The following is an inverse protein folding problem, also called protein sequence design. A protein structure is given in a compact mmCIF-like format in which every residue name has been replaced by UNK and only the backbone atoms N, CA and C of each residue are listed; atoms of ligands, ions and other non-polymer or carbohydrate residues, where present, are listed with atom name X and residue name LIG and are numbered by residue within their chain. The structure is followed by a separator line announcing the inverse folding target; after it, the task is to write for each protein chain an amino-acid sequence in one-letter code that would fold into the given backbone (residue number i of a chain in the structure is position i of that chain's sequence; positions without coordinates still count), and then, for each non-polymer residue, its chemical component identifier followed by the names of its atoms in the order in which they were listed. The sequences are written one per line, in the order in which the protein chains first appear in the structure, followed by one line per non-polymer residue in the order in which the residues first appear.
data_IF_507509336773
#
_entry.id   IF_507509336773
#
_cell.length_a   1.000
_cell.length_b   1.000
_cell.length_c   1.000
_cell.angle_alpha   90.00
_cell.angle_beta   90.00
_cell.angle_gamma   90.00
#
_symmetry.space_group_name_H-M   'P 1'
#
loop_
_entity.id
_entity.type
_entity.pdbx_description
1 polymer ?
#
# COMPACT_ATOMS: atom_id res chain seq x y z
N UNK A 1 -14.78 4.25 24.85
CA UNK A 1 -14.12 3.52 25.99
C UNK A 1 -15.20 2.51 26.43
N UNK A 2 -14.14 1.66 27.01
CA UNK A 2 -14.49 0.22 28.06
C UNK A 2 -15.12 0.05 29.39
N UNK A 3 -15.91 -0.38 29.61
CA UNK A 3 -16.40 -0.42 30.86
C UNK A 3 -15.46 -0.48 32.14
N UNK A 4 -15.59 0.59 33.20
CA UNK A 4 -14.55 0.43 33.87
C UNK A 4 -14.80 -0.90 35.11
N UNK A 5 -15.64 -1.77 35.13
CA UNK A 5 -16.09 -3.18 35.70
C UNK A 5 -15.65 -3.94 35.22
N UNK A 6 -14.93 -3.98 33.85
CA UNK A 6 -14.76 -5.29 32.76
C UNK A 6 -13.88 -6.27 33.30
N UNK A 7 -12.85 -5.64 34.40
CA UNK A 7 -12.07 -6.89 35.29
C UNK A 7 -13.09 -8.07 36.65
N UNK A 8 -14.26 -7.60 36.49
CA UNK A 8 -15.46 -8.58 37.36
C UNK A 8 -15.99 -9.31 36.34
N UNK A 9 -15.48 -9.22 34.83
CA UNK A 9 -16.03 -10.15 34.09
C UNK A 9 -14.83 -11.40 33.89
N UNK A 10 -15.37 -12.61 34.83
CA UNK A 10 -14.18 -13.29 34.55
C UNK A 10 -14.04 -14.85 33.81
N UNK A 11 -14.95 -14.72 33.39
CA UNK A 11 -15.50 -15.68 32.63
C UNK A 11 -16.00 -15.40 30.81
N UNK A 12 -15.19 -13.80 30.64
CA UNK A 12 -15.19 -13.39 29.35
C UNK A 12 -14.30 -14.04 28.52
N UNK A 13 -14.27 -14.26 27.38
CA UNK A 13 -13.57 -15.30 26.83
C UNK A 13 -13.19 -14.91 25.16
N UNK A 14 -13.67 -13.65 25.14
CA UNK A 14 -13.19 -12.99 24.08
C UNK A 14 -14.09 -11.35 24.32
N UNK A 15 -13.01 -10.46 24.02
CA UNK A 15 -13.41 -9.08 23.90
C UNK A 15 -12.67 -8.54 22.27
N UNK A 16 -13.35 -8.20 21.44
CA UNK A 16 -12.90 -7.51 20.42
C UNK A 16 -13.34 -5.84 20.71
N UNK A 17 -11.89 -5.35 20.05
CA UNK A 17 -12.08 -3.74 20.02
C UNK A 17 -11.44 -3.31 18.47
N UNK A 18 -12.45 -2.73 17.64
CA UNK A 18 -12.05 -2.95 16.27
C UNK A 18 -10.33 -2.64 15.70
N UNK A 19 -10.14 -3.57 14.63
CA UNK A 19 -9.04 -3.24 13.99
C UNK A 19 -9.73 -3.94 12.45
N UNK A 20 -9.93 -3.36 11.36
CA UNK A 20 -10.43 -4.46 10.63
C UNK A 20 -8.69 -3.37 9.69
N UNK A 21 -7.96 -4.56 9.95
CA UNK A 21 -6.07 -4.12 9.28
C UNK A 21 -6.67 -4.90 7.51
N UNK A 22 -7.34 -4.30 6.84
CA UNK A 22 -6.94 -4.13 5.44
C UNK A 22 -5.69 -3.50 4.67
N UNK A 23 -5.19 -4.21 3.76
CA UNK A 23 -3.82 -4.12 3.56
C UNK A 23 -3.95 -2.82 2.45
N UNK A 24 -4.16 -1.67 2.77
CA UNK A 24 -3.90 -0.48 2.21
C UNK A 24 -3.86 0.23 3.70
N UNK A 25 -2.68 0.82 3.71
CA UNK A 25 -2.26 2.56 3.64
C UNK A 25 -3.33 3.23 4.96
N UNK A 26 -4.55 2.83 4.39
CA UNK A 26 -5.16 3.97 5.36
C UNK A 26 -5.87 3.30 7.04
N UNK A 27 -4.68 3.13 8.24
CA UNK A 27 -4.67 2.71 9.34
C UNK A 27 -5.38 4.35 10.34
N UNK A 28 -6.81 3.77 10.55
CA UNK A 28 -7.27 4.47 11.40
C UNK A 28 -7.18 3.54 12.53
N UNK A 29 -6.53 4.32 13.86
CA UNK A 29 -6.39 3.76 14.91
C UNK A 29 -7.89 3.82 15.49
N UNK A 30 -7.91 3.02 16.40
CA UNK A 30 -9.15 2.43 16.52
C UNK A 30 -9.67 3.96 17.92
N UNK A 31 -10.97 3.91 17.69
CA UNK A 31 -11.38 4.92 18.92
C UNK A 31 -10.96 4.87 20.26
N UNK A 32 -10.72 3.85 20.85
CA UNK A 32 -10.24 3.58 22.06
C UNK A 32 -9.06 4.20 22.39
N UNK A 33 -9.15 5.17 23.87
CA UNK A 33 -8.12 6.18 24.05
C UNK A 33 -7.05 5.18 25.37
N UNK A 34 -7.61 4.07 25.85
CA UNK A 34 -6.40 3.55 26.86
C UNK A 34 -7.82 2.04 27.02
N UNK A 35 -7.01 1.36 27.58
CA UNK A 35 -7.38 -0.11 28.80
C UNK A 35 -7.70 0.14 29.98
N UNK A 36 -9.05 -0.43 30.24
CA UNK A 36 -9.55 -0.19 31.93
C UNK A 36 -8.74 -1.36 32.65
N UNK A 37 -8.55 -0.59 33.96
CA UNK A 37 -7.33 -1.60 34.52
C UNK A 37 -7.48 -2.59 35.16
N UNK A 38 -7.34 -3.62 35.76
CA UNK A 38 -7.69 -5.15 36.37
C UNK A 38 -7.84 -5.66 34.88
N UNK A 39 -7.45 -5.75 33.13
CA UNK A 39 -7.85 -6.30 31.98
C UNK A 39 -6.92 -7.61 32.88
N UNK A 40 -5.78 -7.71 32.88
CA UNK A 40 -5.28 -8.42 33.25
C UNK A 40 -5.85 -10.04 34.52
N UNK A 41 -6.61 -9.25 34.97
CA UNK A 41 -7.66 -10.37 35.52
C UNK A 41 -8.30 -11.30 34.90
N UNK A 42 -8.38 -11.02 33.75
CA UNK A 42 -9.72 -11.78 33.08
C UNK A 42 -8.44 -13.09 32.17
N UNK A 43 -8.07 -13.76 33.18
CA UNK A 43 -7.43 -15.04 32.17
C UNK A 43 -7.97 -16.45 31.99
N UNK A 44 -9.25 -16.02 31.72
CA UNK A 44 -10.26 -16.80 31.00
C UNK A 44 -10.34 -16.34 29.15
N UNK A 45 -9.87 -14.80 29.41
CA UNK A 45 -9.78 -14.33 27.99
C UNK A 45 -8.89 -14.93 26.94
N UNK A 46 -9.42 -15.60 25.59
CA UNK A 46 -8.96 -16.38 24.46
C UNK A 46 -8.70 -15.35 23.24
N UNK A 47 -9.34 -14.51 23.17
CA UNK A 47 -9.84 -13.14 22.12
C UNK A 47 -9.58 -11.79 22.80
N UNK A 48 -8.30 -10.93 22.31
CA UNK A 48 -8.33 -9.89 22.79
C UNK A 48 -7.46 -8.86 21.43
N UNK A 49 -8.49 -8.48 20.11
CA UNK A 49 -8.24 -7.85 19.18
C UNK A 49 -7.01 -6.86 19.25
N UNK A 50 -7.24 -5.79 20.43
CA UNK A 50 -6.36 -4.81 20.60
C UNK A 50 -6.30 -4.36 22.05
N UNK A 51 -4.72 -4.23 22.30
CA UNK A 51 -4.77 -3.77 23.40
C UNK A 51 -3.94 -2.13 23.40
N UNK A 52 -4.50 -1.09 23.98
CA UNK A 52 -3.72 0.13 24.02
C UNK A 52 -3.14 0.66 25.52
N UNK A 53 -1.77 1.01 25.19
CA UNK A 53 -1.02 1.37 26.19
C UNK A 53 -1.01 2.98 26.49
N UNK A 54 -1.44 3.26 27.48
CA UNK A 54 -1.66 4.59 27.85
C UNK A 54 -1.26 5.30 28.89
N UNK A 55 -0.53 6.65 28.94
CA UNK A 55 -0.08 7.41 30.14
C UNK A 55 -1.33 7.43 31.43
N UNK A 56 -2.60 7.61 30.92
CA UNK A 56 -4.05 7.78 31.44
C UNK A 56 -3.66 6.90 33.09
N UNK A 57 -3.49 7.44 34.10
CA UNK A 57 -3.81 7.06 35.33
C UNK A 57 -4.82 6.24 35.95
N UNK A 58 -5.97 5.81 34.95
CA UNK A 58 -6.59 4.89 35.26
C UNK A 58 -6.94 4.03 33.97
N UNK A 59 -6.09 3.75 33.11
CA UNK A 59 -5.27 2.64 32.18
C UNK A 59 -4.61 1.87 32.89
N UNK A 60 -5.21 0.60 32.34
CA UNK A 60 -3.45 -0.75 32.27
C UNK A 60 -2.53 -0.44 31.67
N UNK A 61 -1.61 -0.45 32.54
CA UNK A 61 -0.32 -0.86 32.04
C UNK A 61 0.02 -2.15 30.57
N UNK A 62 1.00 -1.83 30.23
CA UNK A 62 1.05 -3.07 29.27
C UNK A 62 1.92 -4.92 29.94
N UNK A 63 2.03 -4.38 31.19
CA UNK A 63 2.48 -5.70 32.14
C UNK A 63 1.15 -6.13 32.44
N UNK A 64 -0.36 -5.72 32.19
CA UNK A 64 -1.40 -6.06 32.47
C UNK A 64 -1.89 -7.51 31.39
N UNK A 65 -0.48 -7.71 30.47
CA UNK A 65 -0.96 -8.67 29.62
C UNK A 65 -0.29 -10.10 29.94
N UNK A 66 0.19 -9.91 30.98
CA UNK A 66 1.38 -11.35 31.91
C UNK A 66 0.06 -12.12 31.72
N UNK A 67 -0.51 -12.55 32.33
CA UNK A 67 -1.19 -13.38 32.67
C UNK A 67 -1.88 -13.90 31.21
N UNK A 68 -1.99 -13.31 30.63
CA UNK A 68 -2.99 -13.69 29.43
C UNK A 68 -2.74 -14.77 28.52
N UNK A 69 -1.69 -15.65 29.06
CA UNK A 69 -1.60 -17.21 28.12
C UNK A 69 -2.45 -17.54 26.60
N UNK A 70 -3.65 -17.56 27.38
CA UNK A 70 -4.47 -17.94 26.97
C UNK A 70 -5.34 -17.14 25.30
N UNK A 71 -4.58 -16.30 24.92
CA UNK A 71 -4.56 -15.52 23.90
C UNK A 71 -4.37 -16.35 22.97
N UNK A 72 -5.39 -16.18 22.10
CA UNK A 72 -5.37 -16.81 20.32
C UNK A 72 -5.44 -15.79 19.02
N UNK A 73 -5.12 -16.26 18.32
CA UNK A 73 -5.35 -15.60 17.03
C UNK A 73 -4.65 -14.05 16.93
N UNK A 74 -5.26 -13.10 16.79
CA UNK A 74 -4.67 -11.92 16.64
C UNK A 74 -4.52 -11.03 18.00
N UNK A 75 -3.46 -10.39 18.02
CA UNK A 75 -3.05 -9.12 19.04
C UNK A 75 -2.66 -8.07 18.66
N UNK A 76 -3.59 -6.60 18.75
CA UNK A 76 -2.95 -5.32 18.34
C UNK A 76 -2.95 -4.62 19.52
N UNK A 77 -0.94 -4.39 19.84
CA UNK A 77 -0.84 -3.64 20.35
C UNK A 77 -0.57 -2.25 19.75
N UNK A 78 -1.29 -1.36 20.74
CA UNK A 78 -0.85 0.85 20.13
C UNK A 78 -0.75 1.13 21.15
N UNK A 79 0.08 2.28 20.86
CA UNK A 79 0.48 2.89 22.00
C UNK A 79 1.79 2.87 22.73
N UNK A 80 2.71 2.22 21.66
CA UNK A 80 3.83 1.66 22.66
C UNK A 80 4.92 2.74 22.98
N UNK A 81 4.77 3.30 22.46
CA UNK A 81 5.82 5.39 22.73
C UNK A 81 5.17 5.03 24.25
N UNK A 82 4.31 4.54 25.11
CA UNK A 82 3.97 4.69 26.27
C UNK A 82 4.92 4.41 27.33
N UNK A 83 5.51 2.88 26.72
CA UNK A 83 6.17 2.23 27.67
C UNK A 83 7.74 3.05 27.83
N UNK A 84 7.65 3.34 29.17
CA UNK A 84 8.34 4.37 29.78
C UNK A 84 9.70 3.29 30.41
N UNK A 85 9.42 1.94 30.76
CA UNK A 85 10.53 1.25 31.33
C UNK A 85 10.23 -0.30 30.35
N UNK A 86 11.65 -0.78 29.59
CA UNK A 86 11.57 -1.83 28.92
C UNK A 86 11.25 -2.89 29.46
N UNK A 87 11.41 -2.74 31.17
CA UNK A 87 10.49 -4.03 32.16
C UNK A 87 9.73 -4.40 32.06
N UNK A 88 8.50 -3.47 32.08
CA UNK A 88 7.17 -3.38 31.98
C UNK A 88 6.77 -4.21 30.41
N UNK A 89 7.23 -4.12 29.73
CA UNK A 89 7.02 -4.65 28.16
C UNK A 89 7.70 -6.25 28.10
N UNK A 90 9.18 -6.27 29.08
CA UNK A 90 9.35 -7.60 28.99
C UNK A 90 8.04 -8.77 29.82
N UNK A 91 7.39 -8.18 31.24
CA UNK A 91 6.27 -8.63 31.57
C UNK A 91 4.95 -8.72 31.08
N UNK A 92 4.63 -7.85 29.79
CA UNK A 92 3.72 -8.60 28.77
C UNK A 92 3.62 -10.27 28.94
N UNK A 93 5.07 -10.69 28.54
CA UNK A 93 4.96 -11.66 28.30
C UNK A 93 4.46 -12.62 26.87
N UNK A 94 4.87 -11.53 26.25
CA UNK A 94 4.27 -12.37 24.67
C UNK A 94 4.81 -13.66 24.00
N UNK A 95 5.71 -14.18 24.68
CA UNK A 95 6.48 -15.32 24.37
C UNK A 95 6.02 -16.22 25.35
N UNK A 96 4.96 -16.38 26.15
CA UNK A 96 4.04 -17.45 26.96
C UNK A 96 2.82 -17.89 26.19
N UNK A 97 2.50 -16.63 24.97
CA UNK A 97 1.06 -16.34 24.52
C UNK A 97 1.12 -17.80 23.29
N UNK A 98 1.48 -18.74 23.37
CA UNK A 98 1.69 -19.56 22.10
C UNK A 98 0.32 -20.02 21.09
N UNK A 99 -0.48 -19.36 21.78
CA UNK A 99 -2.38 -19.64 20.76
C UNK A 99 -2.01 -18.22 19.87
N UNK A 100 -1.54 -17.20 19.59
CA UNK A 100 -1.05 -15.93 18.79
C UNK A 100 -0.06 -16.44 17.64
N UNK A 101 -1.07 -16.07 16.49
CA UNK A 101 -0.60 -16.39 15.07
C UNK A 101 -0.13 -15.28 14.52
N UNK A 102 -0.86 -13.92 15.02
CA UNK A 102 -0.86 -12.59 14.44
C UNK A 102 -0.36 -11.24 15.78
N UNK A 103 0.54 -10.74 15.12
CA UNK A 103 1.29 -9.98 15.57
C UNK A 103 1.31 -8.20 14.93
N UNK A 104 0.25 -7.69 15.53
CA UNK A 104 0.57 -6.11 15.32
C UNK A 104 1.16 -4.82 16.42
N UNK A 105 2.18 -4.09 16.04
CA UNK A 105 2.72 -3.37 17.32
C UNK A 105 2.94 -2.00 16.89
N UNK A 106 2.04 -0.95 17.10
CA UNK A 106 2.22 0.46 16.66
C UNK A 106 2.48 1.44 17.76
N UNK A 107 3.44 2.17 17.30
CA UNK A 107 3.57 3.72 17.89
C UNK A 107 2.68 4.44 17.20
N UNK A 108 2.54 5.92 17.36
CA UNK A 108 1.80 6.94 17.15
C UNK A 108 2.60 7.12 15.94
N UNK A 109 1.45 8.06 15.04
CA UNK A 109 1.72 8.81 14.05
C UNK A 109 2.38 9.84 14.09
N UNK A 110 3.59 10.23 14.33
CA UNK A 110 3.76 11.67 14.36
C UNK A 110 3.33 12.31 13.09
N UNK A 111 2.75 13.60 13.03
CA UNK A 111 2.28 14.10 12.16
C UNK A 111 4.03 14.65 11.65
N UNK A 112 4.22 14.67 10.36
CA UNK A 112 5.52 14.53 9.75
C UNK A 112 6.90 15.48 10.03
N UNK A 113 6.56 16.13 11.85
CA UNK A 113 7.43 16.97 12.12
C UNK A 113 7.90 16.63 13.62
N UNK A 114 7.13 15.94 14.08
CA UNK A 114 7.72 15.37 15.17
C UNK A 114 8.78 14.54 15.81
N UNK A 115 9.91 14.52 15.97
CA UNK A 115 11.23 13.89 15.84
C UNK A 115 10.95 13.03 17.67
N UNK A 116 9.91 11.66 17.76
CA UNK A 116 9.84 11.16 19.00
C UNK A 116 10.83 10.67 19.67
N UNK A 117 11.85 11.23 20.20
CA UNK A 117 13.33 10.99 20.76
C UNK A 117 12.45 10.18 21.61
N UNK A 118 12.39 8.62 21.58
CA UNK A 118 11.95 7.72 22.07
C UNK A 118 13.33 6.75 22.30
N UNK A 119 13.89 7.42 23.75
CA UNK A 119 15.13 6.85 24.52
C UNK A 119 15.26 5.47 25.34
N UNK A 120 14.81 4.43 24.36
CA UNK A 120 14.65 2.77 25.10
C UNK A 120 13.81 2.16 23.92
N UNK A 121 13.65 2.56 22.24
CA UNK A 121 12.41 1.91 21.46
C UNK A 121 12.68 0.83 21.51
N UNK A 122 14.09 0.12 21.05
CA UNK A 122 14.71 -1.03 20.84
C UNK A 122 14.82 -1.85 22.11
N UNK A 123 15.19 -1.74 23.28
CA UNK A 123 14.52 -2.20 24.50
C UNK A 123 13.28 -2.70 24.68
N UNK A 124 12.46 -1.68 24.49
CA UNK A 124 11.15 -1.68 24.13
C UNK A 124 10.51 -3.26 23.55
N UNK A 125 11.27 -2.73 22.10
CA UNK A 125 10.25 -3.65 20.87
C UNK A 125 11.33 -5.35 21.50
N UNK A 126 12.59 -4.59 21.66
CA UNK A 126 13.45 -6.18 21.79
C UNK A 126 12.44 -7.38 23.02
N UNK A 127 12.12 -6.14 23.93
CA UNK A 127 11.10 -7.11 24.92
C UNK A 127 10.17 -7.60 24.93
N UNK A 128 9.44 -7.37 23.65
CA UNK A 128 7.86 -7.40 22.91
C UNK A 128 8.24 -8.86 21.71
N UNK A 129 9.16 -9.18 22.15
CA UNK A 129 9.77 -10.79 21.57
C UNK A 129 8.50 -11.56 21.79
N UNK A 130 7.72 -11.96 20.25
CA UNK A 130 6.28 -13.19 20.27
C UNK A 130 6.94 -14.39 20.97
N UNK A 131 5.66 -15.00 20.29
CA UNK A 131 6.35 -16.68 20.55
C UNK A 131 6.66 -16.86 19.43
N UNK A 132 7.47 -18.01 19.26
CA UNK A 132 7.85 -18.45 17.85
C UNK A 132 6.87 -19.14 17.15
N UNK A 133 5.01 -19.53 17.15
CA UNK A 133 4.02 -19.65 16.51
C UNK A 133 3.65 -18.33 15.77
N UNK A 134 4.25 -17.31 15.56
CA UNK A 134 3.79 -16.41 14.87
C UNK A 134 3.81 -16.20 13.54
N UNK A 135 2.74 -16.22 12.59
CA UNK A 135 2.95 -16.55 10.67
C UNK A 135 2.89 -14.97 10.71
N UNK A 136 2.25 -14.46 11.51
CA UNK A 136 2.09 -12.54 10.65
C UNK A 136 2.05 -11.90 11.64
N UNK A 137 3.50 -10.56 11.30
CA UNK A 137 3.89 -9.89 12.19
C UNK A 137 3.89 -8.63 11.92
N UNK A 138 2.94 -7.74 12.07
CA UNK A 138 3.16 -5.89 11.61
C UNK A 138 3.56 -5.15 12.62
N UNK A 139 4.99 -4.23 11.86
CA UNK A 139 5.08 -3.12 13.47
C UNK A 139 5.24 -1.99 12.16
N UNK A 140 4.52 -1.24 12.96
CA UNK A 140 4.37 0.32 12.51
C UNK A 140 4.94 1.30 13.31
N UNK A 141 5.47 2.04 12.72
CA UNK A 141 5.71 3.70 13.32
C UNK A 141 6.92 3.30 14.39
N UNK A 142 7.97 2.37 14.25
CA UNK A 142 8.72 2.01 15.37
C UNK A 142 9.94 3.41 14.84
N UNK A 143 10.42 3.79 15.99
CA UNK A 143 11.21 5.23 15.76
C UNK A 143 12.86 5.05 15.93
N UNK A 144 13.34 3.42 16.17
CA UNK A 144 14.38 3.24 16.96
C UNK A 144 15.34 2.76 15.32
N UNK A 145 16.93 3.33 15.18
CA UNK A 145 17.63 3.09 14.34
C UNK A 145 17.87 1.61 14.06
N UNK A 146 17.87 0.68 14.61
CA UNK A 146 17.75 -0.27 14.46
C UNK A 146 17.12 -1.60 14.70
N UNK A 147 16.26 -2.54 13.85
CA UNK A 147 15.35 -3.76 14.87
C UNK A 147 15.98 -4.11 15.67
N UNK A 148 15.22 -4.61 16.51
CA UNK A 148 15.91 -6.28 17.50
C UNK A 148 16.46 -7.61 16.78
N UNK A 149 16.74 -8.03 17.89
CA UNK A 149 17.22 -9.56 17.44
C UNK A 149 16.10 -10.50 16.67
N UNK A 150 14.66 -10.34 16.89
CA UNK A 150 13.69 -11.15 16.41
C UNK A 150 13.43 -11.00 15.65
N UNK A 151 13.62 -10.04 15.04
CA UNK A 151 12.53 -9.08 14.01
C UNK A 151 12.98 -9.73 12.79
N UNK A 152 12.25 -10.73 11.89
CA UNK A 152 13.64 -11.01 10.60
C UNK A 152 14.49 -12.22 11.20
N UNK A 153 14.11 -12.58 12.17
CA UNK A 153 14.63 -13.69 12.49
C UNK A 153 14.20 -15.17 12.50
N UNK A 154 15.24 -15.92 11.95
CA UNK A 154 14.47 -17.50 11.27
C UNK A 154 14.98 -18.00 12.39
N UNK A 155 15.46 -17.82 13.51
CA UNK A 155 15.01 -18.21 15.08
C UNK A 155 14.24 -18.14 15.72
N UNK A 156 14.00 -17.02 15.97
CA UNK A 156 13.17 -16.42 16.49
C UNK A 156 11.68 -16.71 16.47
N UNK A 157 11.39 -16.48 14.84
CA UNK A 157 10.25 -16.70 14.29
C UNK A 157 10.49 -17.63 12.62
N UNK A 158 10.44 -19.11 13.25
CA UNK A 158 10.42 -19.83 11.86
C UNK A 158 9.35 -20.10 11.39
N UNK A 159 8.02 -19.34 11.60
CA UNK A 159 6.95 -19.87 10.87
C UNK A 159 6.36 -18.58 10.08
N UNK A 160 7.03 -17.29 10.38
CA UNK A 160 6.68 -16.16 9.93
C UNK A 160 6.22 -16.06 8.40
N UNK A 161 5.36 -16.11 7.71
CA UNK A 161 5.14 -16.09 6.54
C UNK A 161 5.02 -14.50 5.57
N UNK A 162 4.42 -13.41 7.14
CA UNK A 162 4.11 -12.56 7.04
C UNK A 162 5.78 -11.43 7.79
N UNK A 163 5.72 -10.40 7.30
CA UNK A 163 6.77 -9.42 8.29
C UNK A 163 6.35 -8.21 6.89
N UNK A 164 5.49 -6.95 7.77
CA UNK A 164 5.17 -6.19 7.23
C UNK A 164 5.83 -4.79 8.33
N UNK A 165 6.70 -3.45 7.73
CA UNK A 165 7.36 -2.92 8.57
C UNK A 165 7.17 -1.44 8.03
N UNK A 166 5.87 -0.57 8.69
CA UNK A 166 5.35 0.65 8.19
C UNK A 166 5.89 1.75 8.63
N UNK A 167 6.14 3.00 7.87
CA UNK A 167 6.39 3.99 8.70
C UNK A 167 7.66 4.38 9.23
N UNK A 168 8.73 3.50 9.41
CA UNK A 168 10.24 3.43 10.18
C UNK A 168 10.88 4.35 9.32
N UNK A 169 10.75 6.23 9.56
CA UNK A 169 11.96 6.69 9.56
C UNK A 169 13.58 6.65 9.51
N UNK A 170 13.88 6.16 10.92
CA UNK A 170 14.72 5.95 11.00
C UNK A 170 15.49 4.85 11.19
N UNK A 171 14.90 4.05 10.45
CA UNK A 171 15.72 2.38 10.58
C UNK A 171 16.35 1.98 9.40
N UNK A 172 17.26 1.72 9.54
CA UNK A 172 18.64 1.83 8.83
C UNK A 172 19.01 0.05 8.69
N UNK A 173 18.66 -0.65 9.40
CA UNK A 173 19.05 -1.92 9.12
C UNK A 173 18.01 -2.86 10.06
N UNK A 174 19.00 -4.42 9.61
CA UNK A 174 18.48 -5.80 10.99
C UNK A 174 19.89 -5.17 11.90
N UNK A 175 19.20 -6.55 12.81
CA UNK A 175 19.78 -6.86 13.83
C UNK A 175 21.05 -7.85 13.38
N UNK A 176 22.50 -7.91 13.70
CA UNK A 176 23.10 -8.71 13.45
C UNK A 176 22.48 -9.90 14.19
N UNK A 177 21.55 -10.96 14.41
CA UNK A 177 21.11 -11.80 14.85
C UNK A 177 20.19 -12.21 13.39
N UNK A 178 19.86 -11.17 12.91
CA UNK A 178 19.31 -11.57 11.72
C UNK A 178 20.04 -11.93 10.41
N UNK A 179 20.51 -12.74 11.20
CA UNK A 179 21.40 -13.56 9.97
C UNK A 179 20.80 -14.27 8.38
N UNK A 180 19.33 -14.41 8.75
CA UNK A 180 18.94 -14.67 7.43
C UNK A 180 17.17 -14.86 7.90
N UNK A 181 16.86 -14.37 6.46
CA UNK A 181 15.45 -14.29 6.77
C UNK A 181 14.30 -15.43 6.76
N UNK A 182 13.23 -16.31 7.76
CA UNK A 182 13.02 -17.15 7.52
C UNK A 182 12.47 -17.93 5.94
N UNK A 183 12.79 -18.82 5.94
CA UNK A 183 12.88 -19.61 4.55
C UNK A 183 11.23 -19.99 4.21
N UNK A 184 10.20 -19.84 5.24
CA UNK A 184 8.79 -19.41 4.77
C UNK A 184 8.32 -18.60 4.47
N UNK A 185 9.24 -17.54 4.31
CA UNK A 185 8.43 -15.89 4.44
C UNK A 185 8.35 -15.83 3.19
N UNK A 186 6.82 -15.33 2.61
CA UNK A 186 6.08 -15.31 1.78
C UNK A 186 5.58 -13.44 1.22
N UNK A 187 5.61 -13.08 2.45
CA UNK A 187 5.13 -11.44 2.18
C UNK A 187 6.03 -10.45 3.22
N UNK A 188 7.28 -9.54 2.31
CA UNK A 188 7.80 -9.12 3.15
C UNK A 188 7.29 -7.43 2.58
N UNK A 189 6.19 -6.73 3.25
CA UNK A 189 6.05 -5.61 2.95
C UNK A 189 6.62 -4.07 3.98
N UNK A 190 7.04 -3.39 3.01
CA UNK A 190 7.95 -2.18 3.29
C UNK A 190 7.00 -1.07 3.05
N UNK A 191 6.36 0.01 3.73
CA UNK A 191 6.01 0.77 3.32
C UNK A 191 6.62 2.16 4.60
N UNK A 192 7.25 3.17 3.37
CA UNK A 192 7.90 4.39 4.19
C UNK A 192 9.18 4.30 5.44
N UNK A 193 9.90 3.26 4.67
CA UNK A 193 10.79 2.67 5.26
C UNK A 193 12.54 2.91 4.41
N UNK A 194 12.33 4.51 4.30
CA UNK A 194 13.34 5.39 3.57
C UNK A 194 14.90 4.69 3.48
N UNK A 195 15.60 4.27 5.10
CA UNK A 195 16.51 3.74 5.64
C UNK A 195 17.26 2.48 5.63
N UNK A 196 15.86 1.90 5.22
CA UNK A 196 16.15 0.39 5.57
C UNK A 196 16.93 -0.29 4.54
N UNK A 197 17.83 -1.30 4.48
CA UNK A 197 18.91 -2.44 3.57
C UNK A 197 17.95 -3.41 4.03
N UNK A 198 17.55 -3.82 2.87
CA UNK A 198 17.28 -5.50 2.71
C UNK A 198 18.48 -6.40 3.09
N UNK A 199 17.94 -7.40 3.65
CA UNK A 199 19.16 -8.52 4.21
C UNK A 199 19.27 -9.32 2.80
N UNK A 200 20.48 -9.67 2.40
CA UNK A 200 20.87 -10.38 1.09
C UNK A 200 21.80 -11.81 2.14
N UNK A 201 20.98 -12.93 1.47
CA UNK A 201 20.19 -12.91 0.30
C UNK A 201 18.69 -13.28 0.56
N UNK A 202 17.37 -12.72 -0.28
CA UNK A 202 16.34 -12.60 0.32
C UNK A 202 15.82 -14.42 -0.02
N UNK A 203 14.40 -15.14 0.82
CA UNK A 203 14.25 -15.97 0.54
C UNK A 203 13.47 -16.69 -0.63
N UNK A 204 13.88 -17.16 -1.53
CA UNK A 204 13.66 -17.45 -2.80
C UNK A 204 11.34 -17.79 -2.61
N UNK A 205 11.13 -18.07 -1.98
CA UNK A 205 9.60 -18.45 -1.25
C UNK A 205 8.81 -16.99 -1.61
N UNK A 206 9.36 -15.57 -1.36
CA UNK A 206 8.75 -14.36 -1.41
C UNK A 206 7.91 -14.45 -2.65
N UNK A 207 6.90 -14.13 -2.40
CA UNK A 207 6.10 -13.62 -3.69
C UNK A 207 5.37 -12.52 -3.51
N UNK A 208 5.30 -11.77 -2.48
CA UNK A 208 5.55 -10.14 -2.56
C UNK A 208 5.94 -9.23 -1.46
N UNK A 209 6.69 -8.50 -2.42
CA UNK A 209 7.91 -7.69 -1.72
C UNK A 209 7.41 -6.43 -1.89
N UNK A 210 7.95 -5.49 -1.18
CA UNK A 210 8.02 -4.05 -1.31
C UNK A 210 9.60 -3.65 -1.05
N UNK A 211 9.62 -2.75 -1.81
CA UNK A 211 11.50 -2.39 -1.86
C UNK A 211 11.35 -0.38 -1.84
N UNK A 212 12.52 0.16 -1.00
CA UNK A 212 12.29 1.59 -0.76
C UNK A 212 13.53 1.59 -0.64
N UNK A 213 13.46 3.29 -0.85
CA UNK A 213 14.47 4.11 -1.24
C UNK A 213 15.96 3.70 -0.19
N UNK A 214 15.88 3.12 1.04
CA UNK A 214 17.53 2.94 1.44
C UNK A 214 17.87 1.41 1.14
N UNK A 215 16.74 0.85 -0.04
CA UNK A 215 17.62 -0.60 -0.71
C UNK A 215 18.46 -0.17 -2.21
N UNK A 216 18.98 -0.78 -1.80
CA UNK A 216 20.12 -0.85 -3.69
C UNK A 216 19.19 -0.67 -4.61
N UNK A 217 19.26 0.53 -5.42
CA UNK A 217 18.73 0.68 -6.45
C UNK A 217 18.55 -0.20 -7.65
N UNK A 218 20.34 -0.66 -7.99
CA UNK A 218 20.45 -1.97 -8.99
C UNK A 218 19.53 -3.07 -8.89
N UNK A 219 18.64 -3.58 -7.41
CA UNK A 219 17.68 -4.14 -7.67
C UNK A 219 18.08 -6.02 -7.36
N UNK A 220 19.54 -5.86 -7.54
CA UNK A 220 20.59 -7.34 -7.50
C UNK A 220 19.50 -8.36 -6.57
N UNK A 221 18.80 -8.08 -5.66
CA UNK A 221 18.68 -8.24 -4.35
C UNK A 221 17.15 -9.35 -5.19
N UNK A 222 16.56 -8.97 -5.75
CA UNK A 222 15.62 -9.65 -6.40
C UNK A 222 15.38 -10.52 -7.71
N UNK A 223 16.91 -10.18 -8.32
CA UNK A 223 16.92 -11.22 -9.47
C UNK A 223 16.60 -12.85 -9.08
N UNK A 224 16.51 -13.42 -8.22
CA UNK A 224 16.88 -15.32 -7.99
C UNK A 224 15.26 -15.33 -7.44
N UNK A 225 14.13 -14.32 -7.43
CA UNK A 225 12.68 -14.35 -6.80
C UNK A 225 12.00 -14.52 -7.72
N UNK A 226 11.74 -15.83 -8.56
CA UNK A 226 11.32 -16.40 -9.67
C UNK A 226 9.60 -16.77 -9.31
N UNK A 227 9.13 -16.74 -7.69
CA UNK A 227 7.71 -16.84 -7.69
C UNK A 227 7.43 -15.60 -7.23
N UNK A 228 7.96 -14.15 -7.22
CA UNK A 228 7.12 -13.06 -7.29
C UNK A 228 5.92 -12.83 -8.16
N UNK A 229 5.28 -12.69 -7.47
CA UNK A 229 3.77 -12.08 -8.36
C UNK A 229 3.13 -10.84 -7.89
N UNK A 230 4.22 -10.37 -6.91
CA UNK A 230 4.10 -8.67 -6.67
C UNK A 230 5.39 -7.96 -6.38
N UNK A 231 5.23 -6.97 -6.58
CA UNK A 231 6.92 -5.78 -6.37
C UNK A 231 6.36 -4.83 -6.29
N UNK A 232 6.07 -4.32 -5.38
CA UNK A 232 6.24 -2.33 -5.31
C UNK A 232 7.42 -2.10 -4.81
N UNK A 233 7.81 -0.89 -6.11
CA UNK A 233 9.18 -0.02 -5.82
C UNK A 233 8.71 1.39 -5.38
N UNK A 234 9.55 1.96 -4.28
CA UNK A 234 9.30 3.13 -3.83
C UNK A 234 10.57 3.99 -3.55
N UNK A 235 10.28 5.62 -3.56
CA UNK A 235 11.47 6.40 -3.26
C UNK A 235 12.78 6.20 -3.71
N UNK A 236 13.22 5.70 -5.54
CA UNK A 236 14.28 5.14 -5.88
C UNK A 236 14.15 6.75 -6.44
N UNK A 237 14.80 7.78 -6.36
CA UNK A 237 14.91 9.23 -6.20
C UNK A 237 16.42 9.43 -7.17
N UNK A 238 17.55 8.54 -7.24
CA UNK A 238 18.67 8.63 -7.92
C UNK A 238 18.56 7.89 -9.31
N UNK A 239 17.60 7.07 -9.79
CA UNK A 239 17.41 6.11 -10.94
C UNK A 239 17.04 7.16 -11.75
N UNK A 240 17.24 7.39 -12.96
CA UNK A 240 16.73 7.76 -14.34
C UNK A 240 15.96 6.44 -15.05
N UNK A 241 16.28 5.01 -14.66
CA UNK A 241 15.31 4.10 -15.25
C UNK A 241 15.89 2.72 -14.43
N UNK A 242 14.50 2.32 -14.45
CA UNK A 242 15.01 0.96 -13.19
C UNK A 242 15.81 0.03 -13.96
N UNK A 243 16.50 -0.80 -13.31
CA UNK A 243 17.75 -1.91 -14.19
C UNK A 243 16.64 -3.22 -14.35
N UNK A 244 17.05 -2.95 -15.59
CA UNK A 244 16.06 -4.59 -16.67
C UNK A 244 16.68 -5.64 -16.06
N UNK A 245 18.04 -6.20 -15.70
CA UNK A 245 18.26 -7.36 -15.52
C UNK A 245 17.35 -8.21 -14.65
N UNK A 246 17.49 -7.54 -13.52
CA UNK A 246 16.88 -8.27 -12.32
C UNK A 246 15.16 -8.48 -12.10
N UNK A 247 14.47 -7.36 -13.27
CA UNK A 247 13.30 -7.87 -13.92
C UNK A 247 13.17 -8.28 -14.71
N UNK A 248 13.66 -8.97 -15.26
CA UNK A 248 13.92 -9.67 -16.61
C UNK A 248 13.31 -11.15 -16.17
N UNK A 249 14.06 -11.42 -14.53
CA UNK A 249 13.96 -12.58 -13.97
C UNK A 249 12.63 -13.24 -13.68
N UNK A 250 11.91 -12.10 -13.37
CA UNK A 250 10.48 -12.11 -12.90
C UNK A 250 8.98 -12.71 -13.56
N UNK A 251 9.65 -13.50 -14.19
CA UNK A 251 8.37 -14.76 -14.94
C UNK A 251 7.13 -14.25 -14.78
N UNK A 252 7.04 -14.78 -13.42
CA UNK A 252 5.88 -14.61 -12.64
C UNK A 252 4.74 -13.62 -11.68
N UNK A 253 5.44 -12.46 -12.04
CA UNK A 253 4.72 -11.10 -11.97
C UNK A 253 3.32 -10.46 -12.43
N UNK A 254 2.45 -10.40 -11.39
CA UNK A 254 1.33 -9.68 -11.91
C UNK A 254 0.89 -8.95 -11.60
N UNK A 255 1.76 -8.69 -10.54
CA UNK A 255 1.47 -6.66 -9.73
C UNK A 255 2.91 -5.95 -10.07
N UNK A 256 2.94 -5.10 -10.54
CA UNK A 256 3.82 -4.29 -10.10
C UNK A 256 3.23 -2.49 -9.84
N UNK A 257 3.84 -2.77 -9.08
CA UNK A 257 3.43 -0.52 -8.63
C UNK A 257 4.93 0.13 -8.46
N UNK A 258 4.74 1.27 -8.97
CA UNK A 258 6.62 2.32 -8.76
C UNK A 258 5.76 3.53 -8.05
N UNK A 259 6.27 3.99 -6.86
CA UNK A 259 5.77 5.12 -6.13
C UNK A 259 6.95 5.87 -6.10
N UNK A 260 6.29 7.21 -6.25
CA UNK A 260 7.68 8.15 -5.27
C UNK A 260 9.30 8.02 -5.83
N UNK A 261 8.98 7.75 -6.99
CA UNK A 261 10.65 7.67 -7.67
C UNK A 261 10.74 8.96 -8.54
N UNK A 262 11.24 10.36 -8.40
CA UNK A 262 11.30 11.48 -8.73
C UNK A 262 11.94 11.60 -9.93
N UNK A 263 13.24 11.06 -10.06
CA UNK A 263 14.15 11.11 -11.05
C UNK A 263 13.64 10.05 -12.40
N UNK A 264 13.20 9.29 -11.68
CA UNK A 264 12.74 8.00 -13.13
C UNK A 264 12.00 8.53 -14.06
N UNK A 265 12.94 9.05 -15.37
CA UNK A 265 12.49 9.47 -16.48
C UNK A 265 11.74 8.86 -17.39
N UNK A 266 11.99 7.18 -17.61
CA UNK A 266 11.37 6.23 -18.27
C UNK A 266 10.99 4.95 -17.66
N UNK A 267 10.55 4.06 -17.92
CA UNK A 267 10.37 2.64 -17.48
C UNK A 267 11.22 2.14 -18.23
N UNK A 268 12.17 0.93 -18.18
CA UNK A 268 13.19 -0.28 -18.73
C UNK A 268 12.51 -0.54 -20.28
N UNK A 269 12.93 -0.66 -21.16
CA UNK A 269 12.51 -1.27 -22.69
C UNK A 269 12.55 -2.80 -22.64
N UNK A 270 13.22 -3.15 -21.76
CA UNK A 270 13.90 -4.71 -22.16
C UNK A 270 12.94 -5.61 -21.17
N UNK A 271 11.36 -5.23 -21.02
CA UNK A 271 10.71 -6.09 -20.08
C UNK A 271 9.80 -7.28 -20.77
N UNK A 272 10.67 -7.68 -21.86
CA UNK A 272 10.12 -8.57 -22.94
C UNK A 272 9.44 -9.94 -22.16
N UNK A 273 9.84 -9.91 -20.75
CA UNK A 273 9.50 -11.13 -19.37
C UNK A 273 8.34 -10.94 -18.98
N UNK A 274 7.78 -9.78 -18.56
CA UNK A 274 6.94 -9.49 -17.66
C UNK A 274 5.83 -9.53 -18.49
N UNK A 275 5.11 -9.92 -19.55
CA UNK A 275 4.08 -10.36 -20.10
C UNK A 275 2.93 -11.02 -19.29
N UNK A 276 3.67 -11.20 -17.83
CA UNK A 276 2.63 -11.71 -17.01
C UNK A 276 1.58 -10.83 -16.20
N UNK A 277 2.71 -9.51 -16.69
CA UNK A 277 1.54 -8.38 -15.51
C UNK A 277 0.37 -7.96 -15.98
N UNK A 278 -0.77 -7.71 -15.07
CA UNK A 278 -2.33 -7.73 -15.23
C UNK A 278 -2.22 -6.41 -14.54
N UNK A 279 -1.77 -5.67 -13.52
CA UNK A 279 -1.74 -4.51 -13.03
C UNK A 279 -0.44 -3.84 -13.18
N UNK A 280 -0.21 -2.48 -13.63
CA UNK A 280 0.66 -1.88 -13.41
C UNK A 280 0.08 -0.50 -12.51
N UNK A 281 0.70 -0.09 -11.35
CA UNK A 281 0.47 1.14 -11.23
C UNK A 281 2.13 2.38 -10.87
N UNK A 282 1.55 3.56 -11.41
CA UNK A 282 3.08 4.27 -11.10
C UNK A 282 2.06 5.44 -10.71
N UNK A 283 2.80 5.86 -9.42
CA UNK A 283 1.82 7.07 -8.60
C UNK A 283 3.55 8.39 -8.09
N UNK A 284 3.12 9.44 -8.07
CA UNK A 284 4.06 10.62 -7.51
C UNK A 284 5.62 10.22 -8.50
N UNK A 285 5.90 10.06 -9.51
CA UNK A 285 7.10 9.72 -10.34
C UNK A 285 7.07 11.48 -11.09
N UNK A 286 7.71 12.27 -10.36
CA UNK A 286 7.37 13.60 -10.68
C UNK A 286 8.61 14.01 -11.91
N UNK A 287 9.75 13.34 -12.46
CA UNK A 287 10.59 13.34 -13.59
C UNK A 287 10.15 12.29 -14.71
N UNK A 288 8.74 11.50 -14.87
CA UNK A 288 8.51 10.45 -15.42
C UNK A 288 7.71 11.54 -16.85
N UNK A 289 8.56 11.20 -17.78
CA UNK A 289 8.15 12.32 -19.43
C UNK A 289 7.36 11.21 -20.03
N UNK A 290 7.87 9.76 -19.69
CA UNK A 290 6.77 9.21 -21.18
C UNK A 290 7.09 7.82 -20.06
N UNK A 291 6.08 6.98 -20.67
CA UNK A 291 5.39 5.31 -20.51
C UNK A 291 6.39 4.45 -22.00
N UNK A 292 6.43 5.48 -23.04
CA UNK A 292 6.83 4.37 -24.22
C UNK A 292 8.40 3.76 -24.26
N UNK A 293 8.08 2.47 -25.28
CA UNK A 293 8.68 1.21 -24.87
C UNK A 293 8.35 0.05 -24.35
N UNK A 294 8.37 1.02 -22.23
CA UNK A 294 8.22 -0.09 -21.61
C UNK A 294 7.07 -0.89 -21.10
N UNK A 295 5.61 -0.35 -21.93
CA UNK A 295 4.88 -1.00 -22.03
C UNK A 295 4.31 -1.94 -23.21
N UNK A 296 5.52 -1.94 -24.45
CA UNK A 296 4.83 -2.61 -25.48
C UNK A 296 5.14 -4.05 -25.00
N UNK A 297 5.37 -4.91 -23.87
CA UNK A 297 5.21 -6.20 -23.86
C UNK A 297 4.46 -6.78 -23.05
N UNK A 298 3.86 -5.78 -22.18
CA UNK A 298 2.81 -6.20 -21.15
C UNK A 298 1.07 -6.28 -21.78
N UNK A 299 1.68 -7.73 -22.21
CA UNK A 299 0.57 -7.92 -23.74
C UNK A 299 -0.86 -8.02 -22.28
N UNK A 300 -0.76 -8.70 -21.39
CA UNK A 300 -1.84 -9.28 -20.57
C UNK A 300 -2.39 -8.46 -19.76
N UNK A 301 -1.40 -6.82 -19.44
CA UNK A 301 -1.96 -6.15 -18.78
C UNK A 301 -3.63 -6.05 -18.68
N UNK A 302 -3.94 -5.86 -17.40
CA UNK A 302 -5.25 -5.55 -17.73
C UNK A 302 -6.05 -3.91 -16.49
N UNK A 303 -5.06 -3.92 -16.06
CA UNK A 303 -5.34 -2.43 -15.40
C UNK A 303 -4.09 -1.65 -15.16
N UNK A 304 -4.19 -0.08 -16.20
CA UNK A 304 -3.09 0.31 -16.19
C UNK A 304 -3.76 1.82 -15.10
N UNK A 305 -2.93 1.86 -14.19
CA UNK A 305 -3.10 3.33 -13.10
C UNK A 305 -1.87 4.13 -13.28
N UNK A 306 -2.53 5.63 -13.82
CA UNK A 306 -1.59 6.41 -13.63
C UNK A 306 -1.13 8.03 -12.74
N UNK A 307 -0.97 8.31 -12.30
CA UNK A 307 -1.27 9.90 -11.32
C UNK A 307 -0.17 10.53 -10.63
N UNK A 308 -0.10 11.48 -10.50
CA UNK A 308 0.35 12.23 -9.76
C UNK A 308 2.25 13.03 -10.29
N UNK A 309 1.79 12.64 -12.14
CA UNK A 309 3.44 12.18 -12.49
C UNK A 309 3.50 13.52 -13.37
N UNK A 310 4.34 14.32 -12.62
CA UNK A 310 4.14 15.62 -12.90
C UNK A 310 5.08 16.38 -14.41
N UNK A 311 5.63 15.45 -14.75
CA UNK A 311 6.38 15.22 -16.32
C UNK A 311 5.77 15.34 -16.91
N UNK A 312 5.15 13.52 -16.55
CA UNK A 312 4.26 13.00 -17.99
C UNK A 312 4.14 13.59 -19.14
N UNK A 313 4.75 13.64 -20.09
CA UNK A 313 3.90 14.36 -21.58
C UNK A 313 3.08 13.43 -21.98
N UNK A 314 3.44 12.44 -22.24
CA UNK A 314 2.78 10.99 -23.32
C UNK A 314 2.72 9.70 -22.75
N UNK A 315 1.52 8.90 -22.45
CA UNK A 315 1.29 7.46 -22.68
C UNK A 315 2.59 7.08 -23.05
N UNK A 316 2.25 6.89 -24.21
CA UNK A 316 2.86 6.41 -25.76
C UNK A 316 2.69 7.15 -26.80
N UNK A 317 3.80 7.03 -27.56
CA UNK A 317 3.50 7.18 -29.27
C UNK A 317 3.21 6.13 -30.11
N UNK A 318 3.25 4.41 -29.69
CA UNK A 318 2.67 3.25 -30.29
C UNK A 318 2.51 2.45 -29.74
N UNK A 319 3.18 1.99 -28.50
CA UNK A 319 3.43 1.28 -27.64
C UNK A 319 1.98 0.53 -26.95
N UNK A 320 0.81 1.38 -26.77
CA UNK A 320 -0.56 1.08 -26.11
C UNK A 320 -1.37 0.25 -27.09
N UNK A 321 -0.75 -0.09 -28.42
CA UNK A 321 -1.30 -0.64 -29.76
C UNK A 321 -1.62 -2.18 -29.20
N UNK A 322 -0.55 -2.33 -28.20
CA UNK A 322 -0.02 -4.17 -27.72
C UNK A 322 -0.78 -4.55 -26.29
N UNK A 323 -2.01 -3.51 -25.85
CA UNK A 323 -2.02 -3.70 -24.61
C UNK A 323 -4.11 -4.07 -24.66
N UNK A 324 -4.32 -4.64 -26.08
CA UNK A 324 -5.47 -5.23 -26.15
C UNK A 324 -6.15 -6.19 -24.60
N UNK A 325 -5.58 -6.47 -24.18
CA UNK A 325 -6.49 -7.05 -22.60
C UNK A 325 -6.67 -5.99 -22.12
N UNK A 326 -6.46 -4.97 -21.88
CA UNK A 326 -6.62 -3.50 -21.32
C UNK A 326 -7.58 -3.31 -20.98
N UNK A 327 -8.64 -3.38 -19.48
CA UNK A 327 -9.94 -3.06 -19.10
C UNK A 327 -10.32 -1.73 -18.63
N UNK A 328 -9.09 -1.65 -17.82
CA UNK A 328 -9.07 -0.36 -16.43
C UNK A 328 -7.98 0.53 -17.18
N UNK A 329 -8.29 1.80 -17.38
CA UNK A 329 -7.38 2.84 -17.25
C UNK A 329 -7.49 3.93 -16.24
N UNK A 330 -7.06 3.97 -15.50
CA UNK A 330 -7.44 5.70 -14.34
C UNK A 330 -5.70 6.42 -14.47
N UNK A 331 -6.54 7.95 -14.93
CA UNK A 331 -5.30 9.01 -14.64
C UNK A 331 -5.41 9.87 -13.84
N UNK A 332 -4.52 10.57 -12.72
CA UNK A 332 -5.06 11.30 -12.70
C UNK A 332 -3.80 12.29 -11.66
N UNK A 333 -3.77 13.80 -11.83
CA UNK A 333 -2.82 14.85 -11.80
C UNK A 333 -2.10 14.84 -12.66
N UNK A 334 -1.74 14.07 -13.72
CA UNK A 334 -0.60 14.68 -14.56
C UNK A 334 -1.16 15.78 -15.97
N UNK A 335 -0.45 17.40 -14.97
CA UNK A 335 -0.42 18.15 -15.49
C UNK A 335 0.06 18.61 -16.86
N UNK A 336 1.30 17.70 -17.25
CA UNK A 336 1.57 18.13 -18.93
C UNK A 336 1.31 16.62 -19.87
N UNK A 337 0.17 16.09 -19.02
CA UNK A 337 -0.31 15.14 -20.20
C UNK A 337 -0.94 15.36 -21.34
N UNK A 338 -0.47 15.01 -22.57
CA UNK A 338 -1.56 15.41 -23.93
C UNK A 338 -1.60 14.23 -24.10
N UNK A 339 -3.31 13.73 -23.47
CA UNK A 339 -3.97 12.47 -23.78
C UNK A 339 -4.35 12.18 -24.89
N UNK A 340 -4.84 13.26 -26.04
CA UNK A 340 -4.95 13.33 -27.35
C UNK A 340 -3.60 12.64 -28.19
N UNK A 341 -2.72 12.50 -28.16
CA UNK A 341 -1.41 11.70 -28.58
C UNK A 341 -1.96 10.41 -28.15
N UNK A 342 -2.35 9.77 -27.48
CA UNK A 342 -2.70 8.60 -27.53
C UNK A 342 -3.60 7.69 -28.01
N UNK A 343 -3.34 6.55 -28.90
CA UNK A 343 -3.59 5.76 -29.93
C UNK A 343 -4.91 4.83 -29.30
N UNK A 344 -6.36 5.04 -29.39
CA UNK A 344 -6.72 3.98 -28.23
C UNK A 344 -7.76 3.30 -29.15
N UNK A 345 -7.23 3.28 -30.67
CA UNK A 345 -8.01 2.48 -31.64
C UNK A 345 -7.58 0.89 -31.06
N UNK A 346 -6.95 0.42 -30.56
CA UNK A 346 -6.35 -0.70 -30.56
C UNK A 346 -6.52 -1.33 -29.11
N UNK A 347 -7.44 -0.63 -27.86
CA UNK A 347 -7.56 -0.86 -26.88
C UNK A 347 -9.07 -1.48 -26.94
N UNK A 348 -9.52 -2.49 -27.53
CA UNK A 348 -10.77 -3.12 -27.71
C UNK A 348 -11.46 -4.01 -26.23
N UNK A 349 -10.64 -3.72 -25.78
CA UNK A 349 -11.36 -4.80 -24.12
C UNK A 349 -10.93 -3.99 -23.39
N UNK A 350 -11.07 -2.23 -23.39
CA UNK A 350 -11.39 -1.33 -22.38
C UNK A 350 -12.97 -1.29 -22.06
N UNK A 351 -12.95 -1.56 -20.20
CA UNK A 351 -14.45 -1.23 -19.78
C UNK A 351 -14.38 -0.04 -19.25
N UNK A 352 -13.63 0.43 -18.37
CA UNK A 352 -13.73 1.15 -17.62
C UNK A 352 -12.28 2.14 -17.86
N UNK A 353 -12.73 4.05 -17.62
CA UNK A 353 -11.89 5.18 -18.05
C UNK A 353 -12.18 5.82 -16.79
N UNK A 354 -11.10 6.94 -16.37
CA UNK A 354 -11.36 7.40 -14.94
C UNK A 354 -10.36 8.77 -15.46
N UNK A 355 -10.13 9.60 -15.79
CA UNK A 355 -9.33 10.91 -15.94
C UNK A 355 -9.58 12.15 -15.14
N UNK A 356 -9.06 12.00 -14.09
CA UNK A 356 -8.76 12.93 -12.86
C UNK A 356 -7.59 14.06 -12.87
N UNK A 357 -8.05 15.64 -12.65
CA UNK A 357 -7.73 16.74 -12.71
C UNK A 357 -6.37 16.53 -13.86
N UNK A 358 -6.92 16.62 -15.21
CA UNK A 358 -6.34 16.89 -16.41
C UNK A 358 -6.33 17.94 -17.14
N UNK A 359 -5.51 19.01 -16.84
CA UNK A 359 -5.65 20.16 -17.22
C UNK A 359 -5.40 20.16 -18.78
N UNK A 360 -4.84 19.69 -19.75
CA UNK A 360 -4.38 19.37 -20.89
C UNK A 360 -5.27 18.83 -21.64
N UNK A 361 -6.31 18.39 -20.90
CA UNK A 361 -7.99 17.39 -21.50
C UNK A 361 -9.05 18.24 -21.79
N UNK A 362 -8.69 18.84 -23.17
CA UNK A 362 -9.65 19.83 -24.28
C UNK A 362 -10.74 19.20 -24.43
N UNK A 363 -10.80 17.57 -24.98
CA UNK A 363 -11.65 17.17 -25.76
C UNK A 363 -11.36 15.76 -25.34
N UNK A 364 -12.45 14.46 -25.98
CA UNK A 364 -12.14 13.18 -25.43
C UNK A 364 -11.40 12.49 -27.02
N UNK A 365 -10.04 11.81 -26.81
CA UNK A 365 -9.66 11.32 -27.96
C UNK A 365 -10.85 10.50 -29.01
N UNK A 366 -10.80 11.28 -29.95
CA UNK A 366 -11.99 10.39 -30.98
C UNK A 366 -11.78 8.89 -31.29
N UNK A 367 -10.61 8.15 -31.05
CA UNK A 367 -10.20 7.16 -31.11
C UNK A 367 -11.01 6.01 -30.04
N UNK A 368 -11.76 6.42 -28.84
CA UNK A 368 -12.20 6.10 -28.10
C UNK A 368 -13.57 5.69 -28.47
N UNK A 369 -13.89 6.19 -29.55
CA UNK A 369 -15.66 6.11 -29.98
C UNK A 369 -15.30 4.70 -30.84
N UNK A 370 -14.20 3.51 -30.69
CA UNK A 370 -14.20 2.09 -31.32
C UNK A 370 -14.23 1.10 -29.88
N UNK A 371 -14.33 1.61 -28.70
CA UNK A 371 -14.12 1.56 -27.28
C UNK A 371 -15.34 0.86 -27.56
N UNK A 372 -15.81 -0.77 -27.37
CA UNK A 372 -17.40 -1.31 -27.71
C UNK A 372 -17.65 -1.67 -26.51
N UNK A 373 -16.54 -1.76 -25.36
CA UNK A 373 -16.66 -2.55 -24.34
C UNK A 373 -17.01 -1.37 -23.55
N UNK A 374 -16.33 -0.31 -23.45
CA UNK A 374 -16.46 0.75 -22.40
C UNK A 374 -18.38 0.91 -21.67
N UNK A 375 -17.78 0.43 -20.46
CA UNK A 375 -18.89 0.51 -19.38
C UNK A 375 -19.13 1.70 -18.92
N UNK A 376 -18.03 2.70 -18.62
CA UNK A 376 -18.19 3.35 -17.38
C UNK A 376 -16.84 4.32 -18.02
N UNK A 377 -17.42 5.75 -17.63
CA UNK A 377 -16.22 6.62 -18.17
C UNK A 377 -16.48 8.06 -16.82
N UNK A 378 -15.55 8.41 -16.03
CA UNK A 378 -15.38 9.03 -15.42
C UNK A 378 -14.51 10.41 -15.69
N UNK A 379 -15.00 11.73 -15.58
CA UNK A 379 -13.83 12.39 -15.74
C UNK A 379 -14.41 13.10 -14.48
N UNK A 380 -13.32 13.85 -13.99
CA UNK A 380 -13.22 14.63 -12.46
C UNK A 380 -12.16 15.51 -12.48
N UNK A 381 -12.57 17.21 -12.49
CA UNK A 381 -11.66 18.30 -12.03
C UNK A 381 -10.69 18.49 -13.26
N UNK A 382 -11.71 18.28 -14.71
CA UNK A 382 -10.32 18.80 -16.04
C UNK A 382 -11.08 19.75 -16.48
N UNK A 383 -10.46 21.19 -15.82
CA UNK A 383 -11.20 22.13 -16.26
C UNK A 383 -11.12 22.75 -17.54
N UNK A 384 -10.21 22.07 -18.41
CA UNK A 384 -10.36 22.74 -19.96
C UNK A 384 -10.94 21.88 -20.98
N UNK A 385 -11.84 20.67 -20.12
CA UNK A 385 -12.71 20.02 -21.33
C UNK A 385 -14.24 20.73 -21.66
N UNK A 386 -13.97 21.56 -22.72
CA UNK A 386 -15.32 22.16 -23.43
C UNK A 386 -15.88 21.12 -24.30
N UNK A 387 -16.15 20.70 -24.38
CA UNK A 387 -17.16 18.92 -25.61
C UNK A 387 -16.89 18.31 -25.01
N UNK A 388 -17.93 17.49 -24.54
CA UNK A 388 -17.86 15.85 -24.92
C UNK A 388 -18.57 15.75 -25.96
N UNK A 389 -17.73 14.42 -27.23
CA UNK A 389 -18.43 14.64 -27.94
C UNK A 389 -19.04 13.13 -28.35
N UNK A 390 -20.22 13.74 -29.51
CA UNK A 390 -21.69 12.82 -30.14
C UNK A 390 -21.05 11.29 -29.31
N UNK A 391 -20.54 10.74 -30.31
CA UNK A 391 -20.69 9.46 -30.15
C UNK A 391 -20.14 8.70 -28.94
N UNK A 392 -20.18 9.19 -27.64
CA UNK A 392 -20.59 8.64 -26.46
C UNK A 392 -22.11 8.71 -26.26
N UNK A 393 -23.23 9.01 -27.00
CA UNK A 393 -24.58 8.74 -27.32
C UNK A 393 -24.67 7.59 -27.84
N UNK A 394 -23.10 6.98 -28.46
CA UNK A 394 -23.69 5.72 -29.76
C UNK A 394 -22.92 4.49 -29.19
N UNK A 395 -22.13 4.65 -28.17
CA UNK A 395 -21.24 4.05 -27.27
C UNK A 395 -22.19 2.54 -26.89
N UNK A 396 -22.27 1.33 -27.17
CA UNK A 396 -23.53 0.40 -27.29
C UNK A 396 -23.57 -0.33 -25.86
N UNK A 397 -22.15 -0.40 -25.01
CA UNK A 397 -21.99 -0.61 -24.09
C UNK A 397 -21.77 0.30 -22.72
N UNK A 398 -21.89 1.46 -23.01
CA UNK A 398 -21.67 2.67 -21.90
C UNK A 398 -22.82 2.91 -21.20
N UNK A 399 -23.02 2.26 -19.92
CA UNK A 399 -23.94 2.55 -18.39
C UNK A 399 -23.59 3.08 -17.58
N UNK A 400 -22.29 4.04 -17.07
CA UNK A 400 -22.45 5.16 -16.42
C UNK A 400 -21.13 6.11 -17.21
N UNK A 401 -21.76 7.46 -17.50
CA UNK A 401 -20.80 8.63 -17.18
C UNK A 401 -20.93 9.47 -16.54
N UNK A 402 -20.23 9.77 -15.88
CA UNK A 402 -19.72 10.99 -14.66
C UNK A 402 -19.16 12.14 -15.07
N UNK A 403 -19.27 13.00 -15.13
CA UNK A 403 -18.26 14.28 -15.19
C UNK A 403 -18.74 15.31 -14.04
N UNK A 404 -17.29 15.57 -13.37
CA UNK A 404 -17.61 16.24 -12.16
C UNK A 404 -16.63 17.55 -12.37
N UNK A 405 -16.94 18.16 -11.31
CA UNK A 405 -15.98 19.56 -11.39
C UNK A 405 -14.87 20.13 -12.36
N UNK A 406 -16.11 19.36 -13.70
CA UNK A 406 -14.98 20.49 -14.92
C UNK A 406 -15.87 21.25 -15.29
N UNK A 407 -15.69 22.15 -16.57
CA UNK A 407 -15.96 23.41 -17.28
C UNK A 407 -17.04 23.83 -17.16
N UNK A 408 -17.99 24.68 -16.29
CA UNK A 408 -19.31 25.19 -16.18
C UNK A 408 -19.98 24.89 -17.53
N UNK A 409 -19.54 26.10 -18.92
CA UNK A 409 -20.24 25.53 -19.43
C UNK A 409 -20.39 24.31 -20.18
N UNK A 410 -19.54 23.38 -19.73
CA UNK A 410 -19.68 21.78 -20.27
C UNK A 410 -21.44 21.56 -20.34
N UNK A 411 -21.52 21.88 -19.02
CA UNK A 411 -22.65 21.48 -18.20
C UNK A 411 -24.28 21.85 -18.86
N UNK A 412 -24.06 23.34 -19.48
CA UNK A 412 -24.74 24.59 -20.32
C UNK A 412 -25.28 23.46 -21.67
N UNK A 413 -24.23 22.83 -22.07
CA UNK A 413 -24.37 22.08 -23.87
C UNK A 413 -24.88 20.76 -23.58
N UNK A 414 -24.59 20.19 -22.36
CA UNK A 414 -25.23 18.72 -21.80
C UNK A 414 -26.89 18.16 -21.83
N UNK A 415 -27.84 19.41 -22.61
CA UNK A 415 -28.76 19.32 -22.55
C UNK A 415 -29.54 18.02 -23.16
N UNK A 416 -28.65 17.63 -24.13
CA UNK A 416 -28.56 16.46 -25.18
C UNK A 416 -28.75 15.10 -24.65
N UNK A 417 -28.04 15.29 -22.83
CA UNK A 417 -27.19 14.00 -22.67
C UNK A 417 -28.21 12.93 -21.38
N UNK A 418 -29.04 13.80 -21.44
CA UNK A 418 -30.28 13.19 -20.53
C UNK A 418 -30.71 11.83 -20.84
N UNK A 419 -30.38 11.04 -21.64
CA UNK A 419 -30.77 9.91 -22.14
C UNK A 419 -30.04 8.98 -22.10
N UNK A 420 -28.39 9.09 -20.96
CA UNK A 420 -27.91 8.24 -20.53
C UNK A 420 -28.48 7.75 -19.13
N UNK A 421 -28.79 6.46 -18.58
CA UNK A 421 -29.77 5.90 -17.93
C UNK A 421 -29.12 6.76 -16.41
N UNK A 422 -27.62 6.64 -16.40
CA UNK A 422 -27.07 6.88 -15.20
C UNK A 422 -25.72 8.25 -15.56
N UNK A 423 -26.55 8.99 -16.35
CA UNK A 423 -25.10 9.85 -16.60
C UNK A 423 -25.54 11.14 -15.24
N UNK A 424 -24.69 11.21 -14.44
CA UNK A 424 -23.98 12.43 -13.21
C UNK A 424 -23.13 13.09 -13.75
N UNK A 425 -23.96 14.48 -13.96
CA UNK A 425 -23.26 15.78 -14.02
C UNK A 425 -22.90 16.72 -13.36
N UNK A 426 -22.55 16.33 -12.06
CA UNK A 426 -22.49 17.48 -10.95
C UNK A 426 -21.13 18.47 -10.62
N UNK A 427 -21.45 19.55 -10.87
CA UNK A 427 -21.18 20.01 -10.65
C UNK A 427 -21.40 21.37 -9.08
N UNK A 428 -20.60 20.40 -8.21
CA UNK A 428 -21.01 20.89 -6.63
C UNK A 428 -19.32 21.75 -6.37
N UNK A 429 -19.50 22.95 -6.73
CA UNK A 429 -17.90 24.03 -5.75
C UNK A 429 -18.91 24.08 -4.01
N UNK A 430 -18.46 23.09 -3.56
CA UNK A 430 -19.08 23.32 -1.99
C UNK A 430 -17.69 24.35 -1.81
N UNK A 431 -17.91 25.57 -1.31
CA UNK A 431 -17.71 26.57 -1.04
C UNK A 431 -16.88 26.91 0.23
#
# INVERSE_FOLDING_TARGET
MLPKNLSKMRKLRKLVIGSDIYIHINIEDPVLTHMPLGIGELTCLKQLSTFVVSQLSDSAGIQELEKLDHLEGELTIIGIQNVLDHRDAYKANLRSKKSLLNLNLRWPVGGSDVEIECNNSKEVLEALQPHSNIEESFIYGYPGAMLPGWVGSSTALPKLTFLGLYNMPNVEGWSSECLLLPSCLQILDLYNCPKLILPTPLPSSITRLSVGKGNDPSLESVENLHNLSYLRITGFDEVETLPEAPLRNLTRLQELEIYDCDKLKRLPTELENLSTVTILFIVNCGGLESLTEGLRNLTSLKELRVGECLSLKSLSESSLQHLIALQILKIWDCPELEIMSVDFQHLISLEYIQLVWLPQLTSLPEEIQHTRRLQTLEIKGCENLRKLPEWLLELPALTSLSVIECDPELHRRCEDWNRIPLLRVENRVEL
#
